data_IF_369510274775
#
_entry.id   IF_369510274775
#
_cell.length_a   1.000
_cell.length_b   1.000
_cell.length_c   1.000
_cell.angle_alpha   90.00
_cell.angle_beta   90.00
_cell.angle_gamma   90.00
#
_symmetry.space_group_name_H-M   'P 1'
#
loop_
_entity.id
_entity.type
_entity.pdbx_description
1 polymer ?
#
# COMPACT_ATOMS: atom_id res chain seq x y z
N UNK A 1 -9.73 -13.32 -25.60
CA UNK A 1 -9.92 -13.06 -24.97
C UNK A 1 -9.14 -12.67 -24.54
N UNK A 2 -9.43 -12.94 -24.37
CA UNK A 2 -9.13 -11.81 -23.95
C UNK A 2 -8.39 -12.03 -23.36
N UNK A 3 -8.87 -11.84 -23.59
CA UNK A 3 -8.07 -12.13 -22.94
C UNK A 3 -7.97 -11.69 -22.04
N UNK A 4 -7.71 -11.78 -22.66
CA UNK A 4 -7.62 -10.92 -22.25
C UNK A 4 -7.50 -10.37 -21.23
N UNK A 5 -7.35 -10.58 -21.46
CA UNK A 5 -7.52 -10.53 -20.38
C UNK A 5 -7.22 -9.91 -19.76
N UNK A 6 -7.18 -10.12 -19.77
CA UNK A 6 -7.30 -9.56 -18.73
C UNK A 6 -6.48 -9.47 -18.08
N UNK A 7 -6.53 -9.49 -18.29
CA UNK A 7 -5.83 -9.28 -17.91
C UNK A 7 -5.53 -8.75 -17.52
N UNK A 8 -5.54 -8.76 -17.95
CA UNK A 8 -5.62 -8.56 -17.09
C UNK A 8 -5.73 -7.91 -16.54
N UNK A 9 -5.68 -7.72 -16.74
CA UNK A 9 -5.98 -6.61 -15.95
C UNK A 9 -5.74 -6.71 -14.60
N UNK A 10 -5.97 -6.48 -15.04
CA UNK A 10 -4.91 -5.79 -13.76
C UNK A 10 -5.79 -6.03 -12.43
N UNK A 11 -4.55 -6.38 -11.79
CA UNK A 11 -4.85 -6.69 -10.58
C UNK A 11 -4.93 -5.00 -9.50
N UNK A 12 -5.96 -4.31 -9.60
CA UNK A 12 -5.96 -3.17 -8.66
C UNK A 12 -4.71 -2.72 -7.64
N UNK A 13 -4.31 -4.23 -7.15
CA UNK A 13 -3.43 -4.33 -5.98
C UNK A 13 -2.06 -4.76 -6.34
N UNK A 14 -1.90 -4.67 -7.78
CA UNK A 14 -0.30 -4.96 -8.21
C UNK A 14 0.87 -3.77 -7.64
N UNK A 15 0.73 -2.17 -7.94
CA UNK A 15 1.10 -1.24 -7.62
C UNK A 15 1.60 -1.42 -5.76
N UNK A 16 0.96 -1.51 -5.63
CA UNK A 16 1.16 -2.03 -3.48
C UNK A 16 1.70 -3.50 -3.80
N UNK A 17 1.73 -4.43 -4.28
CA UNK A 17 2.39 -5.46 -4.19
C UNK A 17 3.81 -5.93 -4.56
N UNK A 18 3.42 -4.86 -5.58
CA UNK A 18 5.32 -4.90 -6.24
C UNK A 18 5.77 -3.72 -6.06
N UNK A 19 5.56 -2.65 -4.80
CA UNK A 19 6.23 -1.16 -4.74
C UNK A 19 7.63 -2.22 -4.15
N UNK A 20 8.49 -1.26 -4.54
CA UNK A 20 9.93 -1.18 -4.33
C UNK A 20 10.40 0.02 -3.08
N UNK A 21 9.35 0.65 -2.82
CA UNK A 21 10.00 1.70 -1.91
C UNK A 21 10.25 1.16 -0.29
N UNK A 22 11.38 1.66 0.35
CA UNK A 22 11.17 1.66 1.78
C UNK A 22 9.90 1.86 2.49
N UNK A 23 9.76 1.45 3.64
CA UNK A 23 8.98 2.02 4.47
C UNK A 23 9.20 3.52 4.64
N UNK A 24 10.66 4.35 5.14
CA UNK A 24 10.80 5.59 4.73
C UNK A 24 10.54 6.25 3.95
N UNK A 25 10.70 5.48 2.79
CA UNK A 25 10.35 6.23 1.56
C UNK A 25 8.89 6.45 1.96
N UNK A 26 8.40 6.04 1.98
CA UNK A 26 6.67 5.40 1.66
C UNK A 26 6.11 6.69 2.94
N UNK A 27 6.73 6.56 3.86
CA UNK A 27 5.96 7.63 5.00
C UNK A 27 6.79 9.48 4.33
N UNK A 28 7.80 9.24 4.09
CA UNK A 28 8.26 10.69 3.25
C UNK A 28 7.13 11.25 2.82
N UNK A 29 6.97 10.17 1.46
CA UNK A 29 6.15 10.55 0.02
C UNK A 29 4.73 10.95 0.55
N UNK A 30 3.82 10.15 1.28
CA UNK A 30 2.38 10.21 2.18
C UNK A 30 2.67 11.87 3.11
N UNK A 31 3.63 12.22 3.79
CA UNK A 31 3.95 13.11 4.08
C UNK A 31 3.92 14.37 3.14
N UNK A 32 4.79 14.37 2.20
CA UNK A 32 4.29 15.04 1.11
C UNK A 32 3.57 15.21 0.35
N UNK A 33 2.47 14.46 -0.37
CA UNK A 33 1.27 14.13 -1.03
C UNK A 33 0.08 14.32 -0.50
N UNK A 34 0.19 14.07 0.76
CA UNK A 34 -1.58 13.85 1.49
C UNK A 34 -0.97 14.44 3.12
N UNK A 35 -0.99 15.70 3.88
CA UNK A 35 -0.52 15.98 4.92
C UNK A 35 -1.39 15.61 5.95
N UNK A 36 -2.70 15.58 5.24
CA UNK A 36 -3.97 15.68 6.36
C UNK A 36 -3.83 14.11 6.76
N UNK A 37 -3.88 12.93 5.56
CA UNK A 37 -3.82 11.76 5.84
C UNK A 37 -2.53 10.75 6.56
N UNK A 38 -1.11 11.62 6.15
CA UNK A 38 0.43 11.32 7.02
C UNK A 38 -0.28 11.91 8.35
N UNK A 39 -1.13 12.59 8.94
CA UNK A 39 -1.65 13.39 10.04
C UNK A 39 -2.12 12.07 10.54
N UNK A 40 -2.93 11.26 10.23
CA UNK A 40 -3.91 10.33 10.75
C UNK A 40 -2.98 9.33 10.53
N UNK A 41 -2.26 8.98 10.06
CA UNK A 41 -1.17 7.56 10.20
C UNK A 41 -0.66 7.67 11.18
N UNK A 42 0.24 9.12 11.40
CA UNK A 42 1.15 9.24 11.98
C UNK A 42 0.67 9.49 13.57
N UNK A 43 -0.59 9.48 13.87
CA UNK A 43 -1.44 9.11 15.23
C UNK A 43 -2.08 7.78 15.55
N UNK A 44 -1.55 6.75 14.47
CA UNK A 44 -2.42 5.59 14.49
C UNK A 44 -1.20 4.34 14.72
N UNK A 45 -0.71 4.09 15.68
CA UNK A 45 0.36 2.92 16.04
C UNK A 45 0.01 1.79 15.19
N UNK A 46 -1.67 1.49 15.00
CA UNK A 46 -1.77 0.39 14.16
C UNK A 46 -1.44 0.39 12.95
N UNK A 47 -1.88 1.52 12.10
CA UNK A 47 -1.36 1.96 10.83
C UNK A 47 0.15 1.62 10.60
N UNK A 48 1.09 2.56 11.14
CA UNK A 48 2.17 2.13 11.28
C UNK A 48 2.25 1.34 11.40
N UNK A 49 2.29 0.24 12.18
CA UNK A 49 2.88 -1.12 12.08
C UNK A 49 2.07 -2.04 11.09
N UNK A 50 1.38 -2.42 10.74
CA UNK A 50 0.78 -2.64 9.49
C UNK A 50 1.60 -2.24 8.22
N UNK A 51 1.66 -0.91 7.80
CA UNK A 51 2.00 -0.59 6.95
C UNK A 51 4.00 -1.05 6.49
N UNK A 52 4.65 -0.63 7.81
CA UNK A 52 6.22 -0.96 8.35
C UNK A 52 6.02 -2.85 7.96
N UNK A 53 5.19 -3.62 8.33
CA UNK A 53 5.27 -4.79 8.28
C UNK A 53 4.85 -5.19 6.25
N UNK A 54 4.13 -4.64 6.08
CA UNK A 54 3.71 -4.51 4.58
C UNK A 54 5.04 -4.24 3.62
N UNK A 55 5.80 -3.81 4.12
CA UNK A 55 6.56 -3.59 3.49
C UNK A 55 8.12 -4.11 3.83
N UNK A 56 8.45 -4.66 4.74
CA UNK A 56 9.58 -5.53 4.88
C UNK A 56 8.79 -6.92 4.92
N UNK A 57 8.02 -7.29 3.75
CA UNK A 57 7.23 -8.56 3.67
C UNK A 57 8.14 -8.68 1.68
N UNK A 58 7.84 -9.73 1.34
CA UNK A 58 7.80 -10.01 0.04
C UNK A 58 6.61 -9.91 -0.84
N UNK A 59 6.76 -10.11 -2.13
CA UNK A 59 5.48 -9.57 -2.45
C UNK A 59 4.14 -10.85 -2.37
N UNK A 60 4.69 -12.20 -2.09
CA UNK A 60 3.23 -13.15 -1.85
C UNK A 60 2.72 -12.85 -0.51
N UNK A 61 3.58 -12.64 0.71
CA UNK A 61 3.28 -12.26 1.47
C UNK A 61 2.08 -11.10 1.87
N UNK A 62 2.65 -9.91 0.92
CA UNK A 62 1.96 -8.47 0.59
C UNK A 62 0.93 -8.77 0.06
N UNK A 63 0.63 -10.21 -1.00
CA UNK A 63 -0.78 -10.27 -1.45
C UNK A 63 -1.58 -10.58 -0.41
N UNK A 64 -1.13 -11.38 0.26
CA UNK A 64 -1.91 -12.09 1.48
C UNK A 64 -2.59 -11.13 2.14
N UNK A 65 -1.69 -10.15 2.80
CA UNK A 65 -1.86 -8.67 3.69
C UNK A 65 -3.10 -8.32 3.17
N UNK A 66 -2.93 -8.01 1.48
CA UNK A 66 -3.65 -6.82 1.26
C UNK A 66 -5.32 -7.82 0.74
N UNK A 67 -5.45 -8.87 0.49
CA UNK A 67 -6.28 -9.57 0.77
C UNK A 67 -7.09 -9.45 1.65
N UNK A 68 -6.24 -10.38 3.01
CA UNK A 68 -6.76 -10.01 4.36
C UNK A 68 -7.37 -8.58 4.77
N UNK A 69 -6.62 -7.31 4.47
CA UNK A 69 -7.26 -6.24 4.92
C UNK A 69 -8.46 -5.67 3.87
N UNK A 70 -8.73 -6.52 3.10
CA UNK A 70 -10.04 -6.02 2.30
C UNK A 70 -11.43 -6.31 2.75
N UNK A 71 -11.26 -7.93 3.62
CA UNK A 71 -12.00 -8.38 4.26
C UNK A 71 -12.64 -7.54 5.82
N UNK A 72 -11.50 -6.75 6.67
CA UNK A 72 -11.35 -5.99 7.51
C UNK A 72 -11.52 -4.90 7.51
N UNK A 73 -13.05 -4.47 7.72
CA UNK A 73 -13.84 -2.86 8.18
C UNK A 73 -12.23 -2.30 8.52
N UNK A 74 -12.15 -1.18 7.80
CA UNK A 74 -10.87 -0.27 8.46
C UNK A 74 -9.41 -0.36 8.03
N UNK A 75 -9.29 -1.41 7.84
CA UNK A 75 -8.01 -1.96 6.86
C UNK A 75 -7.98 -1.77 5.94
N UNK A 76 -8.99 -1.96 5.02
CA UNK A 76 -8.76 -1.04 3.70
C UNK A 76 -8.20 0.25 3.52
N UNK A 77 -8.44 0.89 4.02
CA UNK A 77 -7.71 2.36 4.38
C UNK A 77 -6.66 1.96 4.33
N UNK A 78 -5.78 1.23 4.72
CA UNK A 78 -4.20 1.51 4.61
C UNK A 78 -3.76 0.68 3.40
N UNK A 79 -4.33 -0.28 2.59
CA UNK A 79 -4.16 -0.47 1.33
C UNK A 79 -4.44 0.75 0.45
N UNK A 80 -5.25 1.38 0.63
CA UNK A 80 -5.33 2.69 -0.13
C UNK A 80 -4.35 3.72 0.09
N UNK A 81 -4.16 3.71 1.35
CA UNK A 81 -2.58 4.50 1.33
C UNK A 81 -1.56 3.77 0.53
N UNK A 82 -1.50 2.49 0.73
CA UNK A 82 -0.07 1.90 0.28
C UNK A 82 -0.27 2.15 -1.65
N UNK A 83 -1.25 2.09 -1.91
CA UNK A 83 -2.00 1.78 -3.11
C UNK A 83 -1.68 3.81 -3.84
N UNK A 84 -2.14 5.03 -2.88
CA UNK A 84 -1.96 6.12 -3.25
C UNK A 84 -0.15 6.68 -3.54
N UNK A 85 1.06 6.06 -2.70
CA UNK A 85 2.11 6.07 -3.14
C UNK A 85 2.80 5.74 -3.56
N UNK A 86 2.14 4.87 -4.00
CA UNK A 86 2.84 3.36 -4.58
C UNK A 86 3.78 3.76 -6.07
N UNK A 87 3.49 4.64 -7.00
CA UNK A 87 3.91 5.22 -8.00
C UNK A 87 5.00 5.94 -7.76
N UNK A 88 5.23 7.34 -6.76
CA UNK A 88 5.72 7.84 -6.54
C UNK A 88 7.12 7.88 -5.21
N UNK A 89 6.99 6.66 -4.05
CA UNK A 89 7.16 6.71 -3.22
C UNK A 89 8.84 6.30 -3.40
N UNK A 90 9.30 5.95 -4.14
CA UNK A 90 10.64 5.75 -4.68
C UNK A 90 11.70 7.27 -5.07
N UNK A 91 10.88 8.09 -5.22
CA UNK A 91 11.54 9.22 -5.40
C UNK A 91 11.67 10.16 -4.08
N UNK A 92 11.57 9.55 -2.81
CA UNK A 92 11.97 10.35 -1.96
C UNK A 92 13.15 9.12 -0.63
#
# INVERSE_FOLDING_TARGET
MSAGSGVAFADPLDPAINVNCSYSQAVAALNAQSPAVAQQFNASSMAQAWVRTFFASPPNKRQQMAQQAQSVPGAQQYVGLVLQIADTCNNY
#
